data_IF_636236930929
#
_entry.id   IF_636236930929
#
_cell.length_a   1.000
_cell.length_b   1.000
_cell.length_c   1.000
_cell.angle_alpha   90.00
_cell.angle_beta   90.00
_cell.angle_gamma   90.00
#
_symmetry.space_group_name_H-M   'P 1'
#
loop_
_entity.id
_entity.type
_entity.pdbx_description
1 polymer ?
#
# COMPACT_ATOMS: atom_id res chain seq x y z
N UNK A 1 -16.97 -2.76 -8.80
CA UNK A 1 -15.03 -2.64 -8.78
C UNK A 1 -14.70 -1.74 -7.83
N UNK A 2 -13.53 -2.25 -7.35
CA UNK A 2 -13.41 -0.92 -5.80
C UNK A 2 -11.83 -0.60 -6.28
N UNK A 3 -11.26 0.27 -5.93
CA UNK A 3 -9.92 0.52 -5.33
C UNK A 3 -9.83 0.84 -4.10
N UNK A 4 -8.99 -0.13 -3.19
CA UNK A 4 -8.11 -0.11 -1.90
C UNK A 4 -6.40 0.34 -1.73
N UNK A 5 -5.91 1.57 -0.88
CA UNK A 5 -5.18 1.92 -0.72
C UNK A 5 -4.58 1.02 0.14
N UNK A 6 -3.78 0.22 0.55
CA UNK A 6 -2.39 -0.51 2.02
C UNK A 6 -1.27 -0.04 1.81
N UNK A 7 -1.54 0.47 3.16
CA UNK A 7 -0.08 1.48 3.70
C UNK A 7 0.15 1.44 5.07
N UNK A 8 1.28 0.91 5.32
CA UNK A 8 1.78 1.62 6.88
C UNK A 8 2.74 3.11 6.90
N UNK A 9 2.29 3.33 7.67
CA UNK A 9 2.83 5.27 7.91
C UNK A 9 3.39 5.61 9.09
N UNK A 10 3.97 6.27 9.49
CA UNK A 10 4.19 6.89 10.53
C UNK A 10 3.32 8.26 10.92
N UNK A 11 3.50 9.16 12.02
CA UNK A 11 2.42 10.39 12.60
C UNK A 11 2.40 11.06 11.66
N UNK A 12 3.81 11.22 10.45
CA UNK A 12 3.95 12.37 9.72
C UNK A 12 3.53 11.74 8.44
N UNK A 13 2.82 10.01 7.95
CA UNK A 13 2.55 9.82 6.70
C UNK A 13 3.77 9.24 5.81
N UNK A 14 5.13 9.56 6.87
CA UNK A 14 5.94 8.59 6.04
C UNK A 14 6.04 7.13 5.82
N UNK A 15 6.59 6.52 4.74
CA UNK A 15 6.40 5.71 3.98
C UNK A 15 7.64 4.40 3.97
N UNK A 16 8.77 5.31 3.39
CA UNK A 16 9.89 5.21 2.91
C UNK A 16 10.84 6.19 3.66
N UNK A 17 12.37 5.48 3.73
CA UNK A 17 13.61 5.79 4.11
C UNK A 17 14.70 4.94 3.60
N UNK A 18 15.30 5.88 2.25
CA UNK A 18 16.58 5.30 1.66
C UNK A 18 15.88 3.75 0.36
N UNK A 19 14.61 3.89 -0.06
CA UNK A 19 13.69 2.74 -0.29
C UNK A 19 13.26 1.73 0.31
N UNK A 20 13.87 2.15 1.45
CA UNK A 20 12.92 1.00 2.52
C UNK A 20 12.25 1.08 3.38
N UNK A 21 11.30 0.73 3.89
CA UNK A 21 10.14 0.59 4.99
C UNK A 21 11.15 0.90 6.56
N UNK A 22 11.08 2.39 6.91
CA UNK A 22 11.28 2.51 8.30
C UNK A 22 11.69 1.39 9.40
N UNK A 23 10.19 0.63 9.45
CA UNK A 23 10.08 -0.54 10.51
C UNK A 23 9.93 -1.60 9.75
N UNK A 24 9.85 -2.89 10.43
CA UNK A 24 10.19 -4.23 10.19
C UNK A 24 8.29 -4.49 11.40
N UNK A 25 6.97 -4.90 10.88
CA UNK A 25 6.10 -5.12 12.01
C UNK A 25 5.20 -6.73 11.62
N UNK A 26 5.73 -7.62 11.95
CA UNK A 26 5.36 -9.10 11.82
C UNK A 26 3.89 -8.99 11.27
N UNK A 27 3.26 -8.60 12.34
CA UNK A 27 1.64 -8.66 12.49
C UNK A 27 1.27 -7.78 11.23
N UNK A 28 1.75 -6.67 10.78
CA UNK A 28 1.34 -5.73 10.20
C UNK A 28 1.65 -6.95 8.27
N UNK A 29 2.69 -7.36 7.92
CA UNK A 29 2.89 -8.54 6.88
C UNK A 29 1.93 -9.32 6.88
N UNK A 30 1.16 -9.71 7.73
CA UNK A 30 0.51 -10.55 7.39
C UNK A 30 -1.23 -10.44 7.38
N UNK A 31 -1.04 -9.09 8.28
CA UNK A 31 -2.03 -8.43 7.34
C UNK A 31 -2.04 -8.26 6.20
N UNK A 32 -1.06 -7.80 5.24
CA UNK A 32 -0.71 -7.56 4.03
C UNK A 32 -1.19 -8.45 3.26
N UNK A 33 -0.35 -9.89 3.81
CA UNK A 33 -0.59 -11.13 2.61
C UNK A 33 -2.40 -11.33 2.90
N UNK A 34 -3.39 -11.04 3.79
CA UNK A 34 -4.85 -11.57 3.76
C UNK A 34 -5.34 -10.72 3.22
N UNK A 35 -4.85 -9.43 2.95
CA UNK A 35 -5.47 -8.49 2.41
C UNK A 35 -5.51 -8.78 1.01
N UNK A 36 -3.94 -8.86 0.53
CA UNK A 36 -4.08 -8.72 -0.69
C UNK A 36 -4.09 -10.77 -1.58
N UNK A 37 -3.56 -11.50 -1.00
CA UNK A 37 -3.80 -12.90 -1.54
C UNK A 37 -5.27 -12.86 -2.43
N UNK A 38 -4.92 -13.59 -3.57
CA UNK A 38 -5.78 -13.67 -4.87
C UNK A 38 -6.29 -12.53 -5.17
N UNK A 39 -5.71 -11.26 -5.28
CA UNK A 39 -5.99 -10.13 -5.69
C UNK A 39 -5.00 -9.86 -6.58
N UNK A 40 -5.69 -8.78 -7.27
CA UNK A 40 -4.64 -7.85 -8.06
C UNK A 40 -3.77 -6.94 -7.14
N UNK A 41 -2.68 -6.24 -7.01
CA UNK A 41 -2.06 -5.37 -6.43
C UNK A 41 -0.93 -5.01 -7.47
N UNK A 42 -1.11 -3.21 -7.28
CA UNK A 42 -0.52 -2.06 -8.17
C UNK A 42 0.37 -1.77 -7.44
N UNK A 43 1.70 -1.81 -7.84
CA UNK A 43 2.90 -0.95 -7.55
C UNK A 43 3.30 -0.12 -8.43
N UNK A 44 4.73 0.55 -7.88
CA UNK A 44 5.20 1.51 -9.20
C UNK A 44 6.62 0.52 -9.28
N UNK A 45 7.33 0.96 -10.16
CA UNK A 45 8.58 0.16 -10.57
C UNK A 45 9.50 0.51 -9.07
N UNK A 46 9.66 1.63 -8.59
CA UNK A 46 10.36 1.33 -7.35
C UNK A 46 10.05 0.41 -6.36
N UNK A 47 9.16 0.47 -6.43
CA UNK A 47 8.30 -0.53 -5.39
C UNK A 47 8.62 -2.36 -5.77
N UNK A 48 8.29 -2.72 -6.70
CA UNK A 48 9.01 -3.84 -7.70
C UNK A 48 9.59 -3.69 -7.21
N UNK A 49 10.94 -2.66 -7.83
CA UNK A 49 12.85 -3.14 -7.07
C UNK A 49 12.58 -3.23 -5.78
N UNK A 50 12.00 -2.66 -5.21
CA UNK A 50 12.10 -2.84 -3.50
C UNK A 50 11.81 -4.29 -3.06
N UNK A 51 10.62 -4.70 -3.50
CA UNK A 51 10.23 -6.30 -3.24
C UNK A 51 10.87 -7.19 -3.41
N UNK A 52 11.66 -6.84 -4.68
CA UNK A 52 12.12 -7.66 -5.40
C UNK A 52 12.14 -8.95 -6.24
N UNK A 53 10.69 -9.38 -5.95
CA UNK A 53 10.13 -10.68 -6.66
C UNK A 53 8.97 -10.44 -6.64
N UNK A 54 8.05 -11.09 -7.91
CA UNK A 54 6.42 -10.87 -7.86
C UNK A 54 5.93 -11.94 -6.44
N UNK A 55 5.08 -11.23 -5.78
CA UNK A 55 4.30 -11.42 -4.63
C UNK A 55 3.33 -12.67 -5.31
N UNK A 56 3.65 -13.95 -4.88
CA UNK A 56 3.13 -15.00 -4.63
C UNK A 56 1.91 -15.19 -4.57
N UNK A 57 0.95 -15.95 -5.62
CA UNK A 57 -0.49 -15.73 -5.29
C UNK A 57 -1.68 -14.61 -5.65
N UNK A 58 -0.93 -13.70 -6.45
CA UNK A 58 -1.32 -12.35 -6.64
C UNK A 58 -1.12 -11.99 -7.78
N UNK A 59 -1.96 -10.89 -8.52
CA UNK A 59 -1.26 -10.73 -10.25
C UNK A 59 -0.49 -9.56 -10.08
N UNK A 60 0.68 -9.26 -9.94
CA UNK A 60 1.47 -8.33 -9.67
C UNK A 60 1.01 -7.36 -11.29
N UNK A 61 0.84 -6.31 -10.84
CA UNK A 61 0.67 -5.33 -11.88
C UNK A 61 1.76 -3.83 -11.73
N UNK A 62 2.20 -3.72 -12.58
CA UNK A 62 3.44 -2.75 -12.39
C UNK A 62 3.37 -1.19 -13.21
N UNK A 63 2.86 -0.21 -12.80
CA UNK A 63 2.63 0.85 -13.37
C UNK A 63 4.19 1.83 -13.49
N UNK A 64 4.17 1.86 -14.79
CA UNK A 64 5.54 1.91 -15.66
C UNK A 64 5.47 2.94 -16.71
N UNK A 65 6.15 3.35 -17.58
CA UNK A 65 6.53 3.76 -18.63
C UNK A 65 7.57 2.79 -19.38
N UNK A 66 8.23 2.07 -18.84
CA UNK A 66 8.86 0.77 -19.71
C UNK A 66 8.07 -0.51 -19.90
N UNK A 67 8.42 -0.97 -20.91
CA UNK A 67 7.99 -2.05 -21.58
C UNK A 67 7.67 -3.08 -20.92
N UNK A 68 8.87 -3.24 -20.30
CA UNK A 68 8.90 -4.98 -19.33
C UNK A 68 9.05 -4.59 -17.29
N UNK A 69 8.31 -5.14 -16.81
CA UNK A 69 8.95 -5.16 -15.84
C UNK A 69 9.99 -5.77 -15.42
N UNK A 70 10.48 -5.40 -13.97
CA UNK A 70 11.55 -6.17 -13.32
C UNK A 70 11.70 -7.05 -12.90
N UNK A 71 10.78 -7.75 -12.87
CA UNK A 71 10.73 -9.15 -12.19
C UNK A 71 9.55 -10.40 -13.09
N UNK A 72 10.23 -11.57 -13.38
CA UNK A 72 9.06 -12.56 -13.81
C UNK A 72 7.74 -12.42 -13.05
N UNK A 73 6.84 -12.95 -13.62
CA UNK A 73 5.55 -13.08 -12.87
C UNK A 73 5.20 -11.45 -12.68
N UNK A 74 5.06 -10.44 -12.90
CA UNK A 74 4.66 -9.11 -13.18
C UNK A 74 4.11 -8.84 -14.65
N UNK A 75 3.04 -8.10 -14.43
CA UNK A 75 2.32 -7.63 -15.81
C UNK A 75 3.01 -5.92 -15.95
N UNK A 76 3.22 -5.46 -16.58
CA UNK A 76 3.37 -4.16 -17.10
C UNK A 76 1.93 -3.25 -17.60
N UNK A 77 1.60 -2.07 -16.53
CA UNK A 77 0.46 -1.39 -16.84
C UNK A 77 1.09 0.36 -16.88
N UNK A 78 0.44 0.79 -18.10
CA UNK A 78 0.80 2.52 -18.24
C UNK A 78 -0.30 2.73 -17.91
N UNK A 79 -1.58 2.91 -16.99
CA UNK A 79 -2.21 3.63 -16.57
C UNK A 79 -2.98 2.81 -15.12
N UNK A 80 -3.60 3.75 -14.62
CA UNK A 80 -4.64 2.87 -13.30
C UNK A 80 -6.21 2.58 -14.49
N UNK A 81 -6.20 3.34 -15.42
CA UNK A 81 -7.33 2.54 -15.74
C UNK A 81 -7.13 0.80 -16.11
N UNK A 82 -5.56 1.09 -17.02
CA UNK A 82 -5.75 -0.48 -17.88
C UNK A 82 -5.56 -1.00 -16.09
N UNK A 83 -4.83 -0.81 -14.97
CA UNK A 83 -4.76 -1.80 -13.70
C UNK A 83 -5.80 -1.88 -13.25
N UNK A 84 -7.13 -1.33 -13.21
CA UNK A 84 -8.52 -1.36 -12.97
C UNK A 84 -9.10 -2.78 -13.77
N UNK A 85 -9.10 -2.86 -14.88
CA UNK A 85 -9.29 -3.57 -16.48
C UNK A 85 -9.31 -5.21 -15.56
N UNK A 86 -7.81 -5.24 -15.11
CA UNK A 86 -7.37 -6.45 -14.61
C UNK A 86 -7.99 -7.13 -13.48
N UNK A 87 -8.70 -6.10 -12.54
CA UNK A 87 -9.48 -6.54 -11.62
C UNK A 87 -10.96 -7.37 -11.72
N UNK A 88 -11.35 -6.92 -13.07
CA UNK A 88 -12.58 -7.98 -13.65
C UNK A 88 -13.53 -7.32 -12.55
N UNK A 89 -13.95 -6.40 -11.97
CA UNK A 89 -14.85 -5.57 -11.39
C UNK A 89 -14.67 -5.41 -9.70
N UNK A 90 -13.75 -6.75 -9.57
CA UNK A 90 -13.49 -6.50 -8.06
C UNK A 90 -12.47 -5.61 -7.53
N UNK A 91 -12.06 -6.11 -6.43
CA UNK A 91 -11.28 -4.92 -6.08
C UNK A 91 -9.44 -5.02 -6.21
N UNK A 92 -8.89 -3.80 -6.34
CA UNK A 92 -7.77 -3.59 -7.15
C UNK A 92 -6.78 -3.21 -5.68
N UNK A 93 -6.01 -3.43 -5.50
CA UNK A 93 -4.78 -3.62 -4.17
C UNK A 93 -3.76 -2.35 -4.55
N UNK A 94 -3.68 -1.15 -4.18
CA UNK A 94 -2.62 -0.74 -4.44
C UNK A 94 -1.86 -0.35 -3.34
N UNK A 95 -0.20 -0.54 -3.43
CA UNK A 95 0.54 -1.26 -2.49
C UNK A 95 1.38 -0.31 -2.79
N UNK A 96 1.75 0.64 -3.30
CA UNK A 96 2.69 1.69 -3.44
C UNK A 96 3.54 2.43 -4.47
N UNK A 97 4.40 3.00 -4.70
CA UNK A 97 4.29 4.13 -3.30
C UNK A 97 4.10 5.18 -3.34
N UNK A 98 4.52 6.10 -3.28
CA UNK A 98 4.38 7.64 -2.83
C UNK A 98 3.31 8.26 -4.11
N UNK A 99 4.39 7.95 -5.18
CA UNK A 99 3.22 8.46 -6.73
C UNK A 99 2.12 7.85 -6.73
N UNK A 100 1.86 6.33 -6.49
CA UNK A 100 1.14 5.95 -7.39
C UNK A 100 -0.21 6.13 -5.99
N UNK A 101 0.54 6.12 -5.03
CA UNK A 101 -0.75 6.53 -3.52
C UNK A 101 -1.86 7.70 -4.30
N UNK A 102 -0.39 8.33 -4.60
CA UNK A 102 -1.32 9.78 -5.00
C UNK A 102 -1.99 9.97 -6.01
N UNK A 103 -1.74 9.03 -7.35
CA UNK A 103 -2.40 8.60 -8.29
C UNK A 103 -3.70 8.21 -7.80
N UNK A 104 -3.99 6.74 -7.29
CA UNK A 104 -5.12 6.41 -6.75
C UNK A 104 -5.86 6.97 -5.98
N UNK A 105 -5.74 8.30 -4.66
CA UNK A 105 -6.06 8.34 -3.94
C UNK A 105 -7.65 8.69 -4.56
N UNK A 106 -7.52 9.22 -5.46
CA UNK A 106 -9.01 10.36 -5.62
C UNK A 106 -10.11 9.54 -6.13
N UNK A 107 -9.49 8.23 -5.71
CA UNK A 107 -10.62 7.23 -6.89
C UNK A 107 -10.44 6.07 -5.84
N UNK A 108 -9.88 5.72 -5.19
CA UNK A 108 -10.26 4.65 -3.90
C UNK A 108 -11.11 4.89 -3.01
N UNK A 109 -11.68 3.85 -2.93
CA UNK A 109 -12.96 3.66 -1.99
C UNK A 109 -12.98 3.15 -1.17
N UNK A 110 -11.49 2.59 -0.51
CA UNK A 110 -11.59 1.82 1.06
C UNK A 110 -9.67 2.48 1.00
N UNK A 111 -9.79 2.53 2.20
CA UNK A 111 -7.94 2.48 2.72
C UNK A 111 -7.76 1.81 3.91
N UNK A 112 -6.72 0.99 3.78
CA UNK A 112 -6.31 -0.16 5.05
C UNK A 112 -5.06 0.37 5.23
N UNK A 113 -4.93 1.02 6.81
CA UNK A 113 -3.51 1.88 6.61
C UNK A 113 -2.45 1.27 8.39
N UNK A 114 -2.32 1.39 8.47
CA UNK A 114 -1.32 0.94 9.64
C UNK A 114 -0.25 1.93 9.98
N UNK A 115 -1.29 2.61 11.12
CA UNK A 115 -0.53 3.45 11.62
C UNK A 115 0.28 3.39 12.97
N UNK A 116 1.75 3.28 12.43
CA UNK A 116 2.90 3.29 12.86
C UNK A 116 3.26 4.21 14.67
N UNK A 117 3.37 4.14 15.27
CA UNK A 117 3.32 5.21 16.27
C UNK A 117 5.16 5.60 16.70
N UNK A 118 5.43 6.18 15.65
CA UNK A 118 7.12 6.65 15.64
C UNK A 118 6.82 8.29 14.68
N UNK A 119 7.97 8.58 14.57
CA UNK A 119 8.32 9.34 13.48
C UNK A 119 9.86 9.32 13.01
N UNK A 120 9.47 9.09 11.33
CA UNK A 120 10.96 8.40 10.85
C UNK A 120 11.89 10.20 10.63
N UNK A 121 13.32 9.49 10.94
CA UNK A 121 14.05 10.76 10.84
C UNK A 121 14.93 10.57 9.34
N UNK A 122 14.65 11.73 8.71
CA UNK A 122 15.39 11.26 7.10
C UNK A 122 14.19 10.47 6.23
N UNK A 123 12.76 10.72 6.64
CA UNK A 123 12.38 10.07 5.33
C UNK A 123 12.06 10.56 4.10
N UNK A 124 11.72 9.72 2.78
CA UNK A 124 11.89 10.31 1.44
C UNK A 124 10.93 10.41 0.61
N UNK A 125 9.67 9.23 1.13
CA UNK A 125 8.53 8.85 0.46
C UNK A 125 7.44 9.11 1.79
N UNK A 126 6.48 10.07 1.23
CA UNK A 126 5.21 9.98 2.24
C UNK A 126 4.22 9.55 1.23
N UNK A 127 2.89 9.09 1.99
CA UNK A 127 1.86 8.78 1.61
C UNK A 127 0.95 9.88 1.83
N UNK A 128 0.28 10.39 0.33
CA UNK A 128 -0.08 11.56 0.66
C UNK A 128 -1.43 12.15 1.35
N UNK A 129 -1.51 13.40 1.70
CA UNK A 129 -2.86 13.78 2.91
C UNK A 129 -4.22 13.45 2.07
N UNK A 130 -4.97 13.37 3.27
CA UNK A 130 -6.22 13.59 2.88
C UNK A 130 -7.51 13.75 3.57
N UNK A 131 -8.12 14.03 2.73
CA UNK A 131 -9.47 14.97 3.71
C UNK A 131 -10.52 14.13 4.66
N UNK A 132 -10.23 13.98 6.03
CA UNK A 132 -10.90 13.23 6.83
C UNK A 132 -12.28 13.34 6.97
N UNK A 133 -13.02 14.95 5.86
CA UNK A 133 -14.40 14.97 5.43
C UNK A 133 -14.82 14.23 4.31
N UNK A 134 -14.05 13.58 3.49
CA UNK A 134 -14.10 12.64 2.60
C UNK A 134 -14.20 11.25 2.71
N UNK A 135 -13.75 10.63 4.19
CA UNK A 135 -12.79 9.56 4.60
C UNK A 135 -14.14 9.04 6.13
N UNK A 136 -14.85 8.14 6.38
CA UNK A 136 -14.86 7.54 7.37
C UNK A 136 -14.13 6.59 8.43
N UNK A 137 -13.80 6.41 9.50
CA UNK A 137 -13.03 5.56 9.95
C UNK A 137 -13.88 4.75 9.98
N UNK A 138 -14.02 3.34 10.23
CA UNK A 138 -14.84 1.77 10.04
C UNK A 138 -14.74 1.06 11.06
N UNK A 139 -13.72 1.19 11.51
CA UNK A 139 -12.53 -0.01 12.18
C UNK A 139 -11.47 0.49 12.26
N UNK A 140 -10.86 0.44 13.75
CA UNK A 140 -9.65 0.27 14.26
C UNK A 140 -9.23 -0.96 15.35
N UNK A 141 -8.33 -0.64 15.50
CA UNK A 141 -7.56 -2.51 16.34
C UNK A 141 -6.21 -1.86 16.73
N UNK A 142 -6.02 -1.94 17.88
CA UNK A 142 -4.96 -1.43 18.88
C UNK A 142 -4.14 -2.37 18.57
N UNK A 143 -2.53 -2.42 18.58
CA UNK A 143 -1.66 -3.40 18.89
C UNK A 143 -0.41 -2.62 19.57
N UNK A 144 -0.10 -3.14 20.88
CA UNK A 144 0.84 -2.29 21.81
C UNK A 144 2.28 -3.18 21.71
N UNK A 145 3.45 -2.43 21.84
CA UNK A 145 4.84 -2.85 21.95
C UNK A 145 4.34 -4.32 22.71
N UNK A 146 5.15 -5.25 22.33
CA UNK A 146 5.84 -6.54 22.37
C UNK A 146 6.52 -7.05 22.17
N UNK A 147 6.31 -8.44 22.56
CA UNK A 147 8.29 -9.30 22.12
C UNK A 147 8.46 -9.44 20.63
N UNK A 148 7.49 -9.02 19.98
CA UNK A 148 7.50 -9.32 18.14
C UNK A 148 7.83 -7.78 17.70
N UNK A 149 6.95 -6.79 18.51
CA UNK A 149 6.92 -5.59 17.99
C UNK A 149 7.40 -4.61 18.30
N UNK A 150 8.65 -3.83 17.85
CA UNK A 150 9.36 -2.86 19.10
C UNK A 150 8.69 -1.14 18.73
N UNK A 151 7.76 -0.90 17.94
CA UNK A 151 6.60 -0.09 17.90
C UNK A 151 5.21 -0.07 18.19
N UNK A 152 4.20 0.53 19.12
CA UNK A 152 3.11 0.07 18.76
C UNK A 152 2.79 0.91 17.65
N UNK A 153 1.60 0.07 16.91
CA UNK A 153 0.47 0.45 15.60
C UNK A 153 -0.71 0.13 15.62
N UNK A 154 -1.54 0.98 15.12
CA UNK A 154 -3.00 0.28 14.91
C UNK A 154 -3.45 0.60 13.27
N UNK A 155 -4.21 -0.84 13.21
CA UNK A 155 -4.85 -0.93 11.89
C UNK A 155 -5.59 -0.48 11.63
N UNK A 156 -6.23 0.37 11.08
CA UNK A 156 -7.32 1.56 10.71
C UNK A 156 -7.80 1.24 9.38
N UNK A 157 -8.67 0.88 9.04
CA UNK A 157 -10.17 0.82 7.64
C UNK A 157 -10.55 2.18 7.53
N UNK A 158 -10.31 2.60 6.59
CA UNK A 158 -11.17 4.09 6.13
C UNK A 158 -12.06 3.89 4.66
N UNK A 159 -13.34 4.00 4.93
CA UNK A 159 -13.92 3.98 3.69
C UNK A 159 -14.53 5.51 2.91
N UNK A 160 -14.96 5.54 1.99
CA UNK A 160 -14.87 6.82 0.97
C UNK A 160 -16.49 7.15 1.63
N UNK A 161 -16.82 8.47 2.07
CA UNK A 161 -18.17 9.11 2.65
C UNK A 161 -18.71 8.51 1.38
#
# INVERSE_FOLDING_TARGET
>A
MSIALVVALDRHHAIGRGGEMPWHLTDDLKRFKALTLGKPVLMGRKTALAIGRALPGRQNLVLTHADTAPFDGQTVVHSLDEAVAHANGGALMVIGGGEVYALALPRADRMYLTEVDTITRDAGTFFPGFDPREWREIAREHHPIDAKHALAFDFVDYERR
#
